data_IF_395574565810
#
_entry.id   IF_395574565810
#
_cell.length_a   1.000
_cell.length_b   1.000
_cell.length_c   1.000
_cell.angle_alpha   90.00
_cell.angle_beta   90.00
_cell.angle_gamma   90.00
#
_symmetry.space_group_name_H-M   'P 1'
#
loop_
_entity.id
_entity.type
_entity.pdbx_description
1 polymer ?
#
# COMPACT_ATOMS: atom_id res chain seq x y z
N UNK A 1 4.48 -64.20 -14.37
CA UNK A 1 4.48 -63.05 -15.39
C UNK A 1 3.43 -62.05 -14.69
N UNK A 2 2.57 -61.91 -13.78
CA UNK A 2 2.32 -61.22 -12.94
C UNK A 2 3.22 -60.07 -12.35
N UNK A 3 4.27 -60.30 -12.13
CA UNK A 3 5.53 -59.36 -11.09
C UNK A 3 6.12 -58.34 -12.26
N UNK A 4 6.47 -58.41 -13.31
CA UNK A 4 6.47 -57.02 -13.90
C UNK A 4 5.84 -56.08 -14.18
N UNK A 5 4.54 -56.36 -14.69
CA UNK A 5 3.13 -55.60 -14.71
C UNK A 5 3.11 -54.20 -13.91
N UNK A 6 2.95 -55.31 -12.28
CA UNK A 6 2.81 -54.57 -11.40
C UNK A 6 4.14 -53.51 -10.70
N UNK A 7 5.53 -54.11 -11.17
CA UNK A 7 6.28 -53.24 -11.27
C UNK A 7 6.56 -51.88 -11.93
N UNK A 8 5.48 -51.89 -13.20
CA UNK A 8 5.86 -50.87 -14.24
C UNK A 8 4.86 -49.86 -13.88
N UNK A 9 3.67 -50.76 -13.50
CA UNK A 9 2.10 -49.69 -12.78
C UNK A 9 2.39 -48.81 -11.45
N UNK A 10 3.59 -49.41 -10.67
CA UNK A 10 4.09 -49.01 -9.23
C UNK A 10 4.96 -47.30 -9.83
N UNK A 11 5.49 -47.82 -10.88
CA UNK A 11 7.01 -46.84 -11.43
C UNK A 11 5.79 -45.69 -12.16
N UNK A 12 4.54 -45.50 -12.77
CA UNK A 12 4.04 -44.91 -13.52
C UNK A 12 2.98 -44.09 -12.01
N UNK A 13 2.84 -45.03 -11.47
CA UNK A 13 1.87 -44.02 -10.04
C UNK A 13 3.02 -43.32 -9.37
N UNK A 14 4.19 -43.50 -9.10
CA UNK A 14 5.61 -42.58 -8.72
C UNK A 14 5.18 -41.32 -9.36
N UNK A 15 5.67 -42.07 -10.58
CA UNK A 15 6.36 -40.55 -11.32
C UNK A 15 4.84 -39.30 -11.78
N UNK A 16 3.69 -40.04 -11.55
CA UNK A 16 2.26 -39.02 -11.49
C UNK A 16 2.00 -38.76 -10.33
N UNK A 17 2.17 -39.21 -9.17
CA UNK A 17 2.40 -38.16 -8.10
C UNK A 17 3.76 -37.42 -7.65
N UNK A 18 5.25 -37.67 -8.53
CA UNK A 18 6.19 -36.64 -8.31
C UNK A 18 5.36 -34.92 -9.13
N UNK A 19 5.17 -35.59 -10.29
CA UNK A 19 4.31 -34.70 -11.22
C UNK A 19 3.02 -33.42 -10.22
N UNK A 20 2.13 -34.16 -9.58
CA UNK A 20 1.13 -33.67 -9.21
C UNK A 20 1.69 -32.85 -8.40
N UNK A 21 2.82 -33.19 -6.98
CA UNK A 21 3.46 -32.49 -6.57
C UNK A 21 4.49 -31.14 -6.51
N UNK A 22 4.90 -31.08 -7.65
CA UNK A 22 5.52 -30.38 -8.47
C UNK A 22 4.57 -29.44 -9.06
N UNK A 23 3.17 -29.70 -9.60
CA UNK A 23 2.63 -28.97 -9.77
C UNK A 23 1.84 -27.89 -8.93
N UNK A 24 1.24 -28.59 -7.83
CA UNK A 24 1.14 -28.31 -6.32
C UNK A 24 2.39 -27.43 -5.86
N UNK A 25 3.04 -27.27 -5.85
CA UNK A 25 4.66 -26.37 -5.33
C UNK A 25 5.09 -25.50 -6.08
N UNK A 26 4.33 -25.39 -7.88
CA UNK A 26 4.83 -24.24 -8.89
C UNK A 26 3.14 -23.15 -8.10
N UNK A 27 2.46 -24.08 -8.12
CA UNK A 27 0.90 -23.16 -8.27
C UNK A 27 1.38 -22.26 -6.57
N UNK A 28 1.60 -23.21 -5.32
CA UNK A 28 1.80 -22.11 -3.97
C UNK A 28 2.46 -20.72 -4.64
N UNK A 29 3.95 -21.13 -5.17
CA UNK A 29 5.19 -20.04 -5.03
C UNK A 29 4.79 -18.77 -6.16
N UNK A 30 3.72 -19.49 -7.60
CA UNK A 30 2.87 -18.35 -8.17
C UNK A 30 1.50 -17.50 -7.40
N UNK A 31 1.18 -18.16 -6.83
CA UNK A 31 0.31 -17.44 -5.48
C UNK A 31 0.90 -16.68 -4.57
N UNK A 32 1.97 -16.93 -3.83
CA UNK A 32 2.75 -16.00 -2.78
C UNK A 32 3.56 -14.96 -4.07
N UNK A 33 4.29 -15.01 -4.72
CA UNK A 33 4.19 -14.04 -5.39
C UNK A 33 3.56 -13.11 -5.73
N UNK A 34 2.34 -13.42 -6.25
CA UNK A 34 0.96 -12.21 -6.62
C UNK A 34 0.63 -11.69 -4.99
N UNK A 35 0.55 -12.74 -3.86
CA UNK A 35 0.32 -11.55 -2.70
C UNK A 35 1.53 -10.37 -2.63
N UNK A 36 2.30 -11.05 -2.92
CA UNK A 36 3.93 -9.98 -2.48
C UNK A 36 3.98 -8.52 -3.17
N UNK A 37 3.57 -9.12 -4.90
CA UNK A 37 3.06 -8.07 -5.81
C UNK A 37 2.23 -6.89 -5.23
N UNK A 38 0.94 -7.23 -5.00
CA UNK A 38 -0.55 -6.51 -4.42
C UNK A 38 -0.20 -6.08 -2.79
N UNK A 39 0.95 -6.92 -1.96
CA UNK A 39 1.18 -6.22 -0.38
C UNK A 39 2.38 -5.14 -0.99
N UNK A 40 3.07 -5.22 -2.05
CA UNK A 40 4.06 -3.70 -2.07
C UNK A 40 3.29 -2.78 -2.64
N UNK A 41 2.56 -2.99 -4.15
CA UNK A 41 1.64 -2.17 -4.60
C UNK A 41 0.65 -1.26 -3.35
N UNK A 42 0.18 -2.22 -2.74
CA UNK A 42 -0.85 -1.84 -1.61
C UNK A 42 -0.13 -0.67 -0.45
N UNK A 43 1.36 -1.26 0.05
CA UNK A 43 1.77 -0.08 0.84
C UNK A 43 2.56 0.75 -0.25
N UNK A 44 2.61 1.21 -1.21
CA UNK A 44 2.92 2.25 -1.98
C UNK A 44 1.61 3.38 -1.55
N UNK A 45 0.80 2.60 -2.24
CA UNK A 45 -0.59 3.36 -2.04
C UNK A 45 -0.80 3.82 -0.88
N UNK A 46 -0.24 3.25 0.38
CA UNK A 46 -0.18 3.87 1.34
C UNK A 46 0.56 4.88 1.85
N UNK A 47 1.27 4.72 1.72
CA UNK A 47 2.68 6.41 1.73
C UNK A 47 2.52 6.79 1.02
N UNK A 48 1.73 7.15 -0.15
CA UNK A 48 1.64 8.20 -1.24
C UNK A 48 0.18 9.06 -0.41
N UNK A 49 -0.74 7.93 0.15
CA UNK A 49 -2.06 8.65 0.80
C UNK A 49 -0.81 9.57 2.40
N UNK A 50 -0.65 8.98 2.80
CA UNK A 50 0.01 9.55 4.15
C UNK A 50 0.77 10.49 3.62
N UNK A 51 1.38 10.90 2.55
CA UNK A 51 2.22 12.07 1.53
C UNK A 51 1.78 12.87 1.13
N UNK A 52 0.15 12.67 0.67
CA UNK A 52 -0.91 13.81 0.58
C UNK A 52 -1.55 14.22 1.70
N UNK A 53 -1.82 13.27 2.88
CA UNK A 53 -2.20 13.97 3.97
C UNK A 53 -1.40 15.12 4.69
N UNK A 54 0.18 14.69 4.65
CA UNK A 54 1.01 16.07 4.96
C UNK A 54 1.11 17.41 4.50
N UNK A 55 0.62 16.70 3.20
CA UNK A 55 1.51 17.76 1.80
C UNK A 55 -0.24 19.12 1.85
N UNK A 56 -1.44 18.30 1.99
CA UNK A 56 -2.42 19.12 2.38
C UNK A 56 -2.56 19.97 4.15
N UNK A 57 -1.99 19.38 4.90
CA UNK A 57 -1.89 20.05 6.41
C UNK A 57 -1.12 21.49 6.08
N UNK A 58 0.30 20.87 5.37
CA UNK A 58 0.95 22.30 5.48
C UNK A 58 0.21 22.94 4.30
N UNK A 59 -0.63 23.18 3.64
CA UNK A 59 -1.12 24.01 2.38
C UNK A 59 -2.32 23.96 3.17
N UNK A 60 -2.91 23.35 4.52
CA UNK A 60 -3.95 24.19 5.34
C UNK A 60 -3.54 25.39 6.10
N UNK A 61 -2.55 25.31 6.87
CA UNK A 61 -1.75 25.81 7.90
C UNK A 61 -1.10 27.62 6.89
N UNK A 62 -0.77 27.43 5.69
CA UNK A 62 -0.31 28.34 4.90
C UNK A 62 -1.74 29.35 4.28
N UNK A 63 -2.83 28.64 3.87
CA UNK A 63 -4.01 28.76 3.46
C UNK A 63 -4.77 29.50 5.12
N UNK A 64 -4.66 29.24 6.31
CA UNK A 64 -5.32 29.24 7.60
C UNK A 64 -4.03 31.14 7.57
N UNK A 65 -3.10 30.78 7.66
CA UNK A 65 -2.02 32.04 8.03
C UNK A 65 -2.41 33.02 7.16
N UNK A 66 -2.94 32.93 6.06
CA UNK A 66 -4.10 33.93 4.50
C UNK A 66 -4.85 34.60 5.31
N UNK A 67 -5.74 33.50 5.74
CA UNK A 67 -7.03 33.96 6.42
C UNK A 67 -7.11 35.07 7.55
N UNK A 68 -5.85 34.39 8.68
CA UNK A 68 -5.97 35.24 9.57
C UNK A 68 -5.37 36.88 9.28
N UNK A 69 -4.86 36.87 8.11
CA UNK A 69 -4.04 38.24 7.55
C UNK A 69 -5.17 39.08 6.81
N UNK A 70 -6.40 38.65 6.04
CA UNK A 70 -7.14 39.05 5.50
C UNK A 70 -8.15 38.92 6.59
N UNK A 71 -8.39 38.68 7.75
CA UNK A 71 -9.35 39.13 8.88
C UNK A 71 -8.28 40.34 9.19
N UNK A 72 -7.40 40.71 10.21
CA UNK A 72 -7.01 41.72 10.47
C UNK A 72 -6.97 42.74 9.28
N UNK A 73 -6.27 42.94 8.14
CA UNK A 73 -7.28 43.72 7.07
C UNK A 73 -8.38 43.69 6.83
N UNK A 74 -9.13 43.37 7.09
CA UNK A 74 -10.83 43.42 6.74
C UNK A 74 -11.10 43.89 5.36
N UNK A 75 -10.59 42.14 4.89
CA UNK A 75 -10.66 41.93 3.34
C UNK A 75 -11.53 40.96 3.39
N UNK A 76 -12.55 41.43 2.95
CA UNK A 76 -14.25 40.51 3.21
C UNK A 76 -14.22 39.67 2.53
N UNK A 77 -13.44 39.84 1.04
CA UNK A 77 -13.69 38.85 -0.41
C UNK A 77 -12.62 38.17 -0.08
N UNK A 78 -11.49 38.22 0.60
CA UNK A 78 -10.81 37.07 0.70
C UNK A 78 -10.65 36.30 1.62
N UNK A 79 -11.54 37.06 2.66
CA UNK A 79 -12.03 35.61 3.51
C UNK A 79 -12.75 34.76 3.26
N UNK A 80 -13.97 35.41 2.75
CA UNK A 80 -15.17 34.08 1.98
C UNK A 80 -14.40 33.24 1.22
N UNK A 81 -13.57 33.81 0.00
CA UNK A 81 -12.78 32.65 -0.73
C UNK A 81 -12.00 31.52 0.16
N UNK A 82 -10.37 32.22 0.91
CA UNK A 82 -9.96 31.20 1.81
C UNK A 82 -11.05 30.37 2.69
N UNK A 83 -12.11 30.57 3.67
CA UNK A 83 -12.97 29.58 3.46
C UNK A 83 -13.25 29.02 3.02
N UNK A 84 -13.83 29.10 2.01
CA UNK A 84 -14.34 28.45 0.90
C UNK A 84 -13.35 27.22 0.83
N UNK A 85 -12.13 27.60 0.34
CA UNK A 85 -10.94 26.93 -0.25
C UNK A 85 -10.90 25.83 1.16
N UNK A 86 -10.31 26.34 2.64
CA UNK A 86 -10.19 25.83 3.62
C UNK A 86 -11.50 24.96 3.57
N UNK A 87 -12.17 25.01 3.55
CA UNK A 87 -13.61 23.54 3.94
C UNK A 87 -13.00 22.58 2.54
N UNK A 88 -12.80 22.87 1.58
CA UNK A 88 -12.36 22.12 0.23
C UNK A 88 -11.51 21.34 0.75
N UNK A 89 -10.15 21.87 1.18
CA UNK A 89 -9.21 20.85 1.52
C UNK A 89 -9.00 20.17 2.69
N UNK A 90 -10.24 20.31 3.82
CA UNK A 90 -10.46 19.52 4.77
C UNK A 90 -11.21 18.45 4.41
N UNK A 91 -12.34 18.75 3.52
CA UNK A 91 -12.64 17.71 2.69
C UNK A 91 -11.85 16.51 2.21
N UNK A 92 -10.79 17.31 1.62
CA UNK A 92 -10.13 16.49 0.50
C UNK A 92 -9.09 15.56 1.49
N UNK A 93 -8.14 16.08 2.44
CA UNK A 93 -7.61 15.63 3.69
C UNK A 93 -8.60 14.20 4.21
N UNK A 94 -9.55 14.64 4.77
CA UNK A 94 -10.72 13.50 5.02
C UNK A 94 -10.64 12.35 4.52
N UNK A 95 -10.93 13.01 3.38
CA UNK A 95 -11.24 11.63 2.23
C UNK A 95 -9.48 11.21 1.98
N UNK A 96 -8.31 11.08 1.67
CA UNK A 96 -7.33 10.44 2.09
C UNK A 96 -7.05 9.46 3.27
N UNK A 97 -6.88 10.48 4.75
CA UNK A 97 -7.48 9.58 5.94
C UNK A 97 -8.46 8.35 5.38
N UNK A 98 -9.44 8.45 5.05
CA UNK A 98 -10.44 7.21 4.73
C UNK A 98 -9.44 6.30 4.17
N UNK A 99 -9.08 6.77 2.70
CA UNK A 99 -8.38 6.28 2.08
C UNK A 99 -6.99 5.39 2.52
N UNK A 100 -6.01 6.17 3.25
CA UNK A 100 -4.99 5.29 4.04
C UNK A 100 -5.30 4.68 4.77
N UNK A 101 -6.58 4.44 5.73
CA UNK A 101 -7.28 3.43 6.49
C UNK A 101 -7.65 2.19 5.95
N UNK A 102 -8.32 2.41 4.55
CA UNK A 102 -8.28 1.34 3.82
C UNK A 102 -6.98 0.55 3.60
N UNK A 103 -6.00 0.93 2.86
CA UNK A 103 -4.81 0.47 2.33
C UNK A 103 -4.31 -0.32 3.74
N UNK A 104 -3.97 0.54 4.87
CA UNK A 104 -4.00 0.13 5.64
C UNK A 104 -4.14 -1.16 6.45
N UNK A 105 -5.56 -1.48 6.58
CA UNK A 105 -6.45 -2.58 6.56
C UNK A 105 -6.13 -3.72 5.68
N UNK A 106 -5.89 -3.49 4.47
CA UNK A 106 -5.87 -3.98 3.26
C UNK A 106 -4.38 -4.60 3.03
N UNK A 107 -2.88 -4.05 3.69
CA UNK A 107 -2.05 -4.12 3.92
C UNK A 107 -2.15 -5.82 5.37
N UNK A 108 -2.65 -5.77 6.02
CA UNK A 108 -2.72 -6.40 7.19
C UNK A 108 -3.39 -7.39 6.68
N UNK A 109 -4.50 -7.35 5.87
CA UNK A 109 -5.30 -8.65 5.21
C UNK A 109 -3.87 -9.18 4.51
N UNK A 110 -3.39 -8.87 3.53
CA UNK A 110 -2.02 -9.60 2.38
C UNK A 110 -1.09 -10.18 3.59
N UNK A 111 -0.99 -9.48 4.73
CA UNK A 111 0.35 -10.29 5.25
C UNK A 111 -0.23 -11.69 6.21
N UNK A 112 -1.24 -11.29 6.37
CA UNK A 112 -2.11 -12.62 7.06
C UNK A 112 -2.21 -13.58 6.25
N UNK A 113 -2.37 -13.44 4.80
CA UNK A 113 -2.48 -14.45 3.70
C UNK A 113 -1.56 -14.73 3.74
N UNK A 114 -0.31 -14.06 3.21
CA UNK A 114 0.93 -14.43 2.42
C UNK A 114 2.04 -15.31 3.95
N UNK A 115 1.22 -14.90 5.04
CA UNK A 115 2.12 -15.62 6.11
C UNK A 115 1.46 -17.05 6.32
N UNK A 116 -0.10 -17.50 5.84
CA UNK A 116 -0.62 -18.61 5.46
C UNK A 116 0.04 -19.49 4.48
N UNK A 117 0.62 -18.91 3.31
CA UNK A 117 0.86 -19.38 1.83
C UNK A 117 2.64 -19.51 2.39
N UNK A 118 3.35 -18.82 2.58
CA UNK A 118 4.39 -18.82 2.88
C UNK A 118 5.21 -18.05 4.49
N UNK A 119 5.05 -19.21 5.49
CA UNK A 119 5.19 -19.05 7.00
C UNK A 119 6.39 -18.48 7.31
N UNK A 120 7.66 -18.47 6.03
CA UNK A 120 9.18 -18.37 6.75
C UNK A 120 9.71 -16.99 5.62
N UNK A 121 8.39 -16.03 5.48
CA UNK A 121 8.49 -14.75 4.40
C UNK A 121 9.45 -13.94 5.58
N UNK A 122 10.37 -13.44 5.41
CA UNK A 122 10.45 -12.31 6.03
C UNK A 122 9.66 -10.83 5.14
N UNK A 123 9.38 -9.57 6.44
CA UNK A 123 8.77 -8.89 5.21
C UNK A 123 9.70 -7.45 5.33
N UNK A 124 10.35 -7.61 4.17
CA UNK A 124 11.29 -6.16 3.45
C UNK A 124 9.89 -4.92 3.53
N UNK A 125 10.22 -4.27 4.59
CA UNK A 125 9.45 -2.56 4.26
C UNK A 125 10.45 -2.17 2.85
N UNK A 126 10.20 -1.85 2.47
CA UNK A 126 10.43 -0.58 1.36
C UNK A 126 10.32 0.57 1.88
N UNK A 127 11.53 0.87 2.79
CA UNK A 127 11.92 1.96 3.98
C UNK A 127 12.86 2.76 3.00
N UNK A 128 13.55 2.36 1.54
CA UNK A 128 14.67 3.24 0.86
C UNK A 128 14.18 4.03 -0.06
N UNK A 129 13.12 5.05 0.12
CA UNK A 129 13.25 6.29 -0.57
C UNK A 129 13.88 7.80 0.55
N UNK A 130 14.93 8.22 -0.21
CA UNK A 130 15.17 9.64 0.74
C UNK A 130 14.33 10.37 0.23
N UNK A 131 13.41 11.47 1.25
CA UNK A 131 13.00 12.11 1.17
C UNK A 131 13.84 13.66 1.47
N UNK A 132 15.13 13.78 0.35
CA UNK A 132 15.69 14.97 0.61
C UNK A 132 14.78 16.17 0.92
N UNK A 133 14.50 16.85 2.09
CA UNK A 133 13.70 18.35 2.26
C UNK A 133 15.04 19.42 1.96
N UNK A 134 14.68 19.57 0.88
CA UNK A 134 15.00 20.93 0.32
C UNK A 134 15.36 21.87 0.86
N UNK A 135 15.81 22.37 2.06
CA UNK A 135 15.31 23.60 2.74
C UNK A 135 15.62 24.95 1.50
N UNK A 136 14.38 25.18 1.78
CA UNK A 136 14.16 26.64 1.46
C UNK A 136 14.79 28.18 1.91
N UNK A 137 15.89 28.08 1.30
CA UNK A 137 16.29 29.32 1.78
C UNK A 137 15.75 30.62 2.23
N UNK A 138 15.44 31.12 3.34
CA UNK A 138 14.58 32.27 3.27
C UNK A 138 15.63 33.81 2.67
N UNK A 139 15.34 34.09 1.42
CA UNK A 139 15.64 36.07 1.25
C UNK A 139 15.03 36.60 0.52
#
# INVERSE_FOLDING_TARGET
METVHDAQTRTEIAEAKAFFAQIQSTSKVTGALNLRFQLLETERKFRRACEQILALECKMDDMTSRYEKAKSCNQRNFRYTLRLQLAVVEGVQNVYHDYARIQAEKINELREELDMVDPETDYVTDDEEDMEVSDYDES
#
